data_IF_420804278377
#
_entry.id   IF_420804278377
#
_cell.length_a   1.000
_cell.length_b   1.000
_cell.length_c   1.000
_cell.angle_alpha   90.00
_cell.angle_beta   90.00
_cell.angle_gamma   90.00
#
_symmetry.space_group_name_H-M   'P 1'
#
loop_
_entity.id
_entity.type
_entity.pdbx_description
1 polymer ?
#
# COMPACT_ATOMS: atom_id res chain seq x y z
N UNK A 1 19.62 14.07 -11.44
CA UNK A 1 18.15 13.16 -11.59
C UNK A 1 17.20 14.36 -10.51
N UNK A 2 17.57 14.20 -9.07
CA UNK A 2 16.69 15.31 -8.86
C UNK A 2 16.53 16.62 -8.87
N UNK A 3 17.54 17.71 -9.64
CA UNK A 3 17.18 18.62 -10.33
C UNK A 3 16.31 18.80 -11.30
N UNK A 4 16.18 18.06 -11.85
CA UNK A 4 15.19 17.30 -13.35
C UNK A 4 13.44 17.40 -12.93
N UNK A 5 13.65 16.50 -11.91
CA UNK A 5 12.40 16.41 -10.59
C UNK A 5 11.53 17.58 -10.77
N UNK A 6 12.42 18.73 -9.92
CA UNK A 6 11.52 19.51 -9.61
C UNK A 6 11.45 20.75 -10.60
N UNK A 7 12.70 21.28 -11.56
CA UNK A 7 12.34 22.30 -12.55
C UNK A 7 10.99 22.02 -13.59
N UNK A 8 11.40 20.82 -13.57
CA UNK A 8 9.84 20.30 -15.11
C UNK A 8 8.86 20.27 -14.49
N UNK A 9 7.80 21.30 -14.73
CA UNK A 9 6.17 21.68 -14.09
C UNK A 9 5.37 20.32 -14.46
N UNK A 10 5.74 19.26 -15.16
CA UNK A 10 5.14 18.03 -15.14
C UNK A 10 6.05 16.56 -14.99
N UNK A 11 5.90 15.66 -14.55
CA UNK A 11 6.22 14.68 -14.11
C UNK A 11 5.56 13.86 -15.00
N UNK A 12 6.62 13.53 -16.16
CA UNK A 12 6.22 12.69 -17.84
C UNK A 12 6.19 11.30 -17.12
N UNK A 13 4.68 10.71 -16.79
CA UNK A 13 4.08 9.38 -16.82
C UNK A 13 3.39 8.97 -18.06
N UNK A 14 3.36 7.64 -18.15
CA UNK A 14 2.18 7.19 -18.70
C UNK A 14 0.49 7.79 -18.68
N UNK A 15 0.41 7.17 -17.35
CA UNK A 15 -1.32 7.17 -16.87
C UNK A 15 -1.25 8.23 -15.88
N UNK A 16 -0.64 8.85 -15.34
CA UNK A 16 -0.02 10.73 -14.70
C UNK A 16 -1.02 11.02 -15.25
N UNK A 17 -1.41 11.38 -16.12
CA UNK A 17 -2.17 12.30 -16.68
C UNK A 17 -3.82 12.44 -16.08
N UNK A 18 -4.19 10.93 -16.36
CA UNK A 18 -5.32 10.47 -15.81
C UNK A 18 -5.78 10.07 -14.27
N UNK A 19 -4.58 9.84 -13.85
CA UNK A 19 -4.26 10.40 -12.23
C UNK A 19 -4.62 11.22 -12.06
N UNK A 20 -4.45 12.46 -12.23
CA UNK A 20 -4.51 13.97 -11.85
C UNK A 20 -5.74 14.24 -12.24
N UNK A 21 -6.36 14.07 -13.24
CA UNK A 21 -7.92 13.96 -13.86
C UNK A 21 -8.90 13.59 -12.81
N UNK A 22 -8.44 12.19 -12.90
CA UNK A 22 -9.43 11.68 -11.25
C UNK A 22 -9.50 12.09 -9.88
N UNK A 23 -8.56 12.77 -10.20
CA UNK A 23 -8.03 13.43 -8.63
C UNK A 23 -8.41 14.63 -8.57
N UNK A 24 -8.76 15.07 -9.59
CA UNK A 24 -9.05 16.91 -9.36
C UNK A 24 -10.62 16.56 -9.38
N UNK A 25 -11.52 15.36 -10.22
CA UNK A 25 -12.79 15.10 -10.55
C UNK A 25 -13.57 14.91 -9.54
N UNK A 26 -12.81 14.12 -8.40
CA UNK A 26 -13.11 13.68 -6.99
C UNK A 26 -12.79 14.85 -5.92
N UNK A 27 -11.95 15.83 -5.64
CA UNK A 27 -12.14 16.78 -5.28
C UNK A 27 -12.93 17.82 -5.28
N UNK A 28 -13.33 18.31 -6.65
CA UNK A 28 -14.49 19.09 -7.08
C UNK A 28 -15.78 18.64 -6.53
N UNK A 29 -16.02 17.09 -6.78
CA UNK A 29 -17.29 16.47 -6.42
C UNK A 29 -17.22 16.40 -4.82
N UNK A 30 -16.41 16.83 -4.05
CA UNK A 30 -16.20 16.56 -2.53
C UNK A 30 -16.53 18.05 -2.23
N UNK A 31 -15.95 18.99 -2.50
CA UNK A 31 -16.23 20.47 -2.58
C UNK A 31 -17.46 21.04 -3.08
N UNK A 32 -18.70 20.60 -3.51
CA UNK A 32 -19.99 20.61 -3.82
C UNK A 32 -20.16 21.31 -5.03
N UNK A 33 -19.51 20.72 -6.31
CA UNK A 33 -19.43 20.41 -7.60
C UNK A 33 -19.88 21.99 -7.73
N UNK A 34 -18.79 22.97 -8.30
CA UNK A 34 -18.81 24.03 -8.87
C UNK A 34 -18.87 24.52 -10.44
N UNK A 35 -18.60 22.87 -10.71
CA UNK A 35 -18.98 23.17 -12.03
C UNK A 35 -19.59 21.87 -12.95
N UNK A 36 -20.36 21.82 -14.54
CA UNK A 36 -20.88 20.67 -14.61
C UNK A 36 -19.77 19.26 -14.14
N UNK A 37 -19.26 18.91 -13.56
CA UNK A 37 -18.58 17.83 -12.68
C UNK A 37 -19.68 16.88 -12.43
N UNK A 38 -20.75 16.90 -11.60
CA UNK A 38 -21.40 15.82 -11.06
C UNK A 38 -22.46 16.13 -12.06
N UNK A 39 -22.60 16.64 -13.51
CA UNK A 39 -23.92 16.07 -14.31
C UNK A 39 -23.43 14.94 -15.12
N UNK A 40 -21.61 14.47 -14.91
CA UNK A 40 -21.46 13.26 -15.61
C UNK A 40 -20.32 12.55 -15.13
N UNK A 41 -20.21 13.14 -13.55
CA UNK A 41 -19.49 11.95 -12.67
C UNK A 41 -20.38 11.99 -11.36
N UNK A 42 -19.91 10.68 -10.95
CA UNK A 42 -20.19 10.26 -9.47
C UNK A 42 -19.58 9.74 -8.53
N UNK A 43 -19.56 9.52 -7.39
CA UNK A 43 -18.96 8.44 -6.64
C UNK A 43 -19.37 6.83 -6.86
N UNK A 44 -18.73 5.89 -6.93
CA UNK A 44 -19.33 4.87 -7.26
C UNK A 44 -19.69 4.00 -5.78
N UNK A 45 -21.06 3.67 -5.22
CA UNK A 45 -21.62 2.84 -4.16
C UNK A 45 -20.77 1.75 -3.52
N UNK A 46 -19.83 1.06 -4.12
CA UNK A 46 -19.19 -0.03 -3.93
C UNK A 46 -17.59 0.41 -3.79
N UNK A 47 -17.08 -0.25 -2.86
CA UNK A 47 -15.87 -0.05 -2.82
C UNK A 47 -14.85 -0.73 -4.08
N UNK A 48 -13.83 0.14 -4.40
CA UNK A 48 -13.20 -0.44 -5.46
C UNK A 48 -11.60 -0.70 -5.10
N UNK A 49 -11.01 -1.05 -5.66
CA UNK A 49 -9.27 -1.26 -5.88
C UNK A 49 -8.88 0.11 -6.67
N UNK A 50 -7.82 0.36 -6.36
CA UNK A 50 -6.83 1.57 -7.04
C UNK A 50 -7.15 2.55 -7.24
N UNK A 51 -7.57 3.44 -5.85
CA UNK A 51 -7.81 4.50 -5.08
C UNK A 51 -6.82 5.21 -4.08
N UNK A 52 -6.40 4.16 -3.62
CA UNK A 52 -5.18 5.44 -2.64
C UNK A 52 -4.59 5.73 -3.24
N UNK A 53 -3.95 6.01 -4.68
CA UNK A 53 -3.22 7.20 -5.75
C UNK A 53 -3.68 8.37 -6.01
N UNK A 54 -5.06 8.06 -6.25
CA UNK A 54 -6.46 8.86 -6.94
C UNK A 54 -6.37 9.44 -4.89
N UNK A 55 -6.64 9.07 -4.29
CA UNK A 55 -7.00 9.84 -2.89
C UNK A 55 -6.07 10.48 -2.29
N UNK A 56 -4.63 10.15 -2.08
CA UNK A 56 -3.41 10.72 -2.06
C UNK A 56 -3.69 11.64 -2.81
N UNK A 57 -3.70 11.90 -4.44
CA UNK A 57 -3.61 12.99 -4.83
C UNK A 57 -4.33 13.85 -4.81
N UNK A 58 -5.87 13.54 -4.34
CA UNK A 58 -7.11 14.32 -4.61
C UNK A 58 -6.95 15.28 -3.28
N UNK A 59 -6.38 14.75 -2.14
CA UNK A 59 -5.78 15.49 -1.06
C UNK A 59 -5.25 16.24 -1.18
N UNK A 60 -4.04 16.42 -2.05
CA UNK A 60 -2.93 17.46 -2.64
C UNK A 60 -3.81 18.35 -3.81
N UNK A 61 -4.53 18.23 -4.14
CA UNK A 61 -5.66 18.56 -5.18
C UNK A 61 -6.26 20.18 -4.63
N UNK A 62 -6.75 19.81 -3.18
CA UNK A 62 -7.52 20.61 -2.97
C UNK A 62 -6.39 21.73 -2.56
N UNK A 63 -5.24 21.66 -2.58
CA UNK A 63 -4.24 22.81 -2.43
C UNK A 63 -3.49 23.16 -3.22
N UNK A 64 -3.02 22.61 -4.13
CA UNK A 64 -1.88 22.57 -5.22
C UNK A 64 -2.93 22.40 -6.35
N UNK A 65 -2.06 23.38 -7.76
CA UNK A 65 -2.54 22.20 -8.76
C UNK A 65 -2.22 21.36 -9.32
N UNK A 66 -2.77 20.69 -10.46
CA UNK A 66 -2.42 19.10 -10.09
C UNK A 66 -1.14 18.69 -10.39
N UNK A 67 -0.46 19.71 -11.43
CA UNK A 67 1.34 19.05 -11.58
C UNK A 67 1.64 18.58 -10.23
N UNK A 68 1.60 19.81 -9.03
CA UNK A 68 2.44 20.22 -7.99
C UNK A 68 1.24 18.51 -7.30
N UNK A 69 0.05 18.51 -7.33
CA UNK A 69 -0.65 17.38 -6.41
C UNK A 69 -0.02 16.45 -6.93
N UNK A 70 0.66 15.77 -8.05
CA UNK A 70 1.34 15.06 -8.63
C UNK A 70 2.24 14.50 -8.01
N UNK A 71 3.33 15.27 -8.11
CA UNK A 71 4.78 15.77 -7.68
C UNK A 71 4.87 15.27 -5.84
N UNK A 72 3.73 15.94 -5.46
CA UNK A 72 3.78 15.84 -3.91
C UNK A 72 3.32 14.19 -3.57
N UNK A 73 1.93 13.68 -4.36
CA UNK A 73 1.52 12.37 -4.19
C UNK A 73 3.38 11.03 -4.43
N UNK A 74 3.98 11.57 -5.63
CA UNK A 74 5.30 10.99 -5.77
C UNK A 74 5.82 11.20 -5.08
N UNK A 75 6.35 12.01 -4.22
CA UNK A 75 7.26 12.53 -2.96
C UNK A 75 6.50 11.68 -2.04
N UNK A 76 5.55 11.46 -1.58
CA UNK A 76 4.92 10.70 -0.43
C UNK A 76 4.82 9.08 -0.82
N UNK A 77 4.96 9.05 -2.19
CA UNK A 77 5.16 7.18 -2.79
C UNK A 77 6.06 6.77 -2.26
N UNK A 78 7.10 7.41 -2.40
CA UNK A 78 8.98 7.52 -2.58
C UNK A 78 9.33 7.34 -1.30
N UNK A 79 8.60 8.60 -0.04
CA UNK A 79 9.04 8.45 1.30
C UNK A 79 8.17 7.18 1.89
N UNK A 80 6.96 6.46 1.67
CA UNK A 80 6.42 5.96 2.53
C UNK A 80 6.82 4.28 1.88
N UNK A 81 7.59 4.21 0.50
CA UNK A 81 8.15 3.07 -0.08
C UNK A 81 9.33 3.01 1.26
N UNK A 82 10.20 4.17 1.48
CA UNK A 82 11.80 3.41 1.97
C UNK A 82 11.31 3.18 3.41
N UNK A 83 10.03 4.17 3.89
CA UNK A 83 9.62 3.86 5.48
C UNK A 83 9.10 2.64 5.79
N UNK A 84 8.61 1.70 4.86
CA UNK A 84 7.80 0.59 4.91
C UNK A 84 8.99 -0.48 4.72
N UNK A 85 9.76 -0.32 3.98
CA UNK A 85 11.03 -0.96 3.41
C UNK A 85 11.60 -1.31 4.62
N UNK A 86 12.20 -0.16 5.33
CA UNK A 86 12.91 0.24 6.23
C UNK A 86 12.16 -0.75 7.63
N UNK A 87 10.88 -0.67 7.84
CA UNK A 87 9.92 -1.36 8.55
C UNK A 87 10.22 -3.05 8.60
N UNK A 88 9.64 -3.27 7.28
CA UNK A 88 9.45 -4.72 6.87
C UNK A 88 11.08 -5.51 7.59
N UNK A 89 11.98 -4.56 7.24
CA UNK A 89 14.20 -4.83 7.29
C UNK A 89 13.76 -5.12 8.72
N UNK A 90 13.38 -3.84 9.98
CA UNK A 90 13.47 -4.14 11.11
C UNK A 90 12.64 -4.92 11.71
N UNK A 91 12.26 -5.68 11.06
CA UNK A 91 11.64 -7.62 11.72
C UNK A 91 12.59 -8.04 11.54
N UNK A 92 13.33 -8.53 10.53
CA UNK A 92 14.51 -9.77 10.01
C UNK A 92 15.69 -9.34 11.01
N UNK A 93 15.72 -8.25 10.74
CA UNK A 93 17.62 -7.54 11.23
C UNK A 93 17.13 -6.48 12.51
N UNK A 94 18.77 -6.17 13.43
CA UNK A 94 18.76 -5.44 14.29
C UNK A 94 19.40 -4.14 13.86
N UNK A 95 19.55 -4.23 13.08
CA UNK A 95 20.64 -2.70 12.21
C UNK A 95 20.51 -2.78 10.64
N UNK A 96 19.52 -2.00 9.93
CA UNK A 96 19.57 -1.33 8.55
C UNK A 96 19.86 -0.90 7.37
N UNK A 97 20.94 0.31 8.83
CA UNK A 97 22.04 1.27 8.10
C UNK A 97 20.89 1.93 6.83
N UNK A 98 21.73 2.31 5.93
CA UNK A 98 21.09 2.54 4.44
C UNK A 98 20.89 2.06 3.75
N UNK A 99 20.35 0.23 4.63
CA UNK A 99 19.91 -0.65 3.19
C UNK A 99 18.44 -0.14 2.76
N UNK A 100 17.62 0.63 3.83
CA UNK A 100 16.51 0.78 3.06
C UNK A 100 16.13 1.86 1.85
N UNK A 101 17.16 2.59 1.53
CA UNK A 101 17.86 3.22 0.63
C UNK A 101 17.43 2.32 -0.79
N UNK A 102 18.17 1.49 -0.75
CA UNK A 102 18.28 0.87 -1.96
C UNK A 102 17.16 0.05 -2.45
N UNK A 103 15.41 0.16 -2.05
CA UNK A 103 14.24 0.25 -2.32
C UNK A 103 14.21 1.15 -3.52
N UNK A 104 14.93 1.90 -3.42
CA UNK A 104 14.53 3.63 -4.26
C UNK A 104 15.02 3.20 -6.04
N UNK A 105 16.21 2.34 -6.68
CA UNK A 105 16.26 1.92 -7.76
C UNK A 105 14.95 1.13 -8.61
N UNK A 106 14.49 0.21 -7.22
CA UNK A 106 13.69 -0.92 -7.65
C UNK A 106 11.79 0.34 -7.69
N UNK A 107 11.73 1.17 -6.92
CA UNK A 107 10.52 1.76 -6.85
C UNK A 107 10.63 2.86 -8.38
N UNK A 108 11.81 3.82 -8.90
CA UNK A 108 12.00 4.32 -10.16
C UNK A 108 12.05 3.12 -11.32
N UNK A 109 11.37 2.07 -10.88
CA UNK A 109 11.44 1.16 -12.30
C UNK A 109 10.15 1.37 -13.49
N UNK A 110 9.99 0.29 -14.01
CA UNK A 110 8.83 0.36 -15.38
C UNK A 110 7.37 0.92 -14.61
N UNK A 111 7.31 0.49 -13.34
CA UNK A 111 5.83 0.80 -13.19
C UNK A 111 5.39 2.08 -12.26
N UNK A 112 6.81 2.90 -11.77
CA UNK A 112 6.52 4.13 -11.70
C UNK A 112 6.49 4.62 -12.72
N UNK A 113 7.15 4.95 -14.21
CA UNK A 113 7.42 5.33 -15.59
C UNK A 113 5.80 5.18 -16.24
N UNK A 114 4.93 3.87 -15.76
CA UNK A 114 3.81 3.64 -16.37
C UNK A 114 2.58 4.36 -15.91
N UNK A 115 2.91 5.00 -14.37
CA UNK A 115 1.95 5.65 -14.10
C UNK A 115 1.56 5.11 -13.03
N UNK A 116 1.86 3.95 -12.37
CA UNK A 116 1.07 2.64 -11.85
C UNK A 116 0.87 3.09 -10.34
N UNK A 117 0.59 4.12 -10.08
CA UNK A 117 1.03 4.35 -8.88
C UNK A 117 0.03 4.06 -7.29
N UNK A 118 -0.71 3.42 -7.54
CA UNK A 118 -1.88 2.53 -6.74
C UNK A 118 -1.45 0.82 -6.65
N UNK A 119 -0.62 0.52 -7.53
CA UNK A 119 0.75 -0.78 -7.48
C UNK A 119 1.56 -0.34 -6.86
N UNK A 120 2.53 1.09 -6.82
CA UNK A 120 3.16 1.16 -5.85
C UNK A 120 2.97 1.07 -4.83
N UNK A 121 1.66 2.24 -4.25
CA UNK A 121 1.18 1.68 -3.10
C UNK A 121 1.06 0.79 -2.44
N UNK A 122 0.35 -0.25 -3.03
CA UNK A 122 0.22 -1.54 -3.14
C UNK A 122 1.41 -2.59 -2.27
N UNK A 123 2.62 -1.95 -3.13
CA UNK A 123 4.12 -2.67 -2.09
C UNK A 123 4.27 -2.41 -0.81
N UNK A 124 3.95 -0.28 -0.71
CA UNK A 124 4.16 -0.04 1.07
C UNK A 124 3.71 -0.76 1.81
N UNK A 125 2.04 -1.02 1.32
CA UNK A 125 1.22 -1.78 2.00
C UNK A 125 1.62 -3.45 2.88
N UNK A 126 2.06 -4.26 1.58
CA UNK A 126 2.60 -5.40 1.38
C UNK A 126 3.63 -5.00 2.59
N UNK A 127 4.88 -4.42 2.24
CA UNK A 127 5.77 -4.60 3.17
C UNK A 127 5.62 -3.78 4.41
N UNK A 128 4.70 -3.05 5.12
CA UNK A 128 4.32 -3.06 6.03
C UNK A 128 3.46 -4.13 6.91
N UNK A 129 2.47 -4.69 5.94
CA UNK A 129 1.81 -5.95 6.22
C UNK A 129 2.96 -6.88 7.17
N UNK A 130 3.73 -7.65 5.77
CA UNK A 130 4.77 -8.28 6.22
C UNK A 130 5.66 -7.86 7.83
N UNK A 131 6.30 -6.91 7.55
CA UNK A 131 7.08 -6.31 9.00
C UNK A 131 5.96 -6.38 10.10
N UNK A 132 4.82 -6.25 10.14
CA UNK A 132 3.56 -6.70 11.09
C UNK A 132 3.85 -7.69 11.95
N UNK A 133 3.82 -8.29 10.66
CA UNK A 133 3.25 -10.40 11.18
C UNK A 133 4.58 -10.71 11.38
N UNK A 134 5.59 -10.47 11.38
CA UNK A 134 6.79 -11.07 11.41
C UNK A 134 6.82 -10.77 12.88
N UNK A 135 6.89 -9.58 13.37
CA UNK A 135 6.66 -9.00 14.99
C UNK A 135 5.89 -9.89 16.12
N UNK A 136 4.56 -10.18 15.04
CA UNK A 136 3.36 -10.47 16.20
C UNK A 136 2.98 -11.94 15.69
N UNK A 137 3.41 -12.52 14.73
CA UNK A 137 2.75 -13.68 14.46
C UNK A 137 3.20 -14.91 15.64
N UNK A 138 4.49 -14.86 16.20
CA UNK A 138 4.72 -15.39 17.51
C UNK A 138 3.67 -15.47 18.51
N UNK A 139 2.95 -14.20 18.85
CA UNK A 139 1.81 -14.41 19.54
C UNK A 139 0.32 -13.68 19.37
N UNK A 140 0.38 -13.92 17.85
CA UNK A 140 -1.28 -13.42 17.01
C UNK A 140 -2.48 -13.90 17.70
N UNK A 141 -3.09 -12.65 18.25
CA UNK A 141 -4.26 -12.84 18.96
C UNK A 141 -4.84 -11.58 18.58
N UNK A 142 -6.41 -11.74 18.64
CA UNK A 142 -7.54 -11.49 18.25
C UNK A 142 -7.39 -9.57 18.21
N UNK A 143 -6.30 -9.20 19.24
CA UNK A 143 -6.40 -7.95 19.41
C UNK A 143 -5.74 -6.95 18.07
N UNK A 144 -4.65 -7.82 17.67
CA UNK A 144 -4.20 -8.22 15.81
C UNK A 144 -5.15 -7.49 15.12
N UNK A 145 -6.29 -8.16 14.74
CA UNK A 145 -6.85 -8.42 13.72
C UNK A 145 -7.44 -6.72 13.23
N UNK A 146 -7.81 -5.72 14.22
CA UNK A 146 -8.18 -4.25 13.45
C UNK A 146 -6.48 -3.84 12.51
N UNK A 147 -5.30 -4.30 12.92
CA UNK A 147 -4.47 -3.77 12.29
C UNK A 147 -3.80 -4.94 11.29
N UNK A 148 -4.24 -5.96 10.84
CA UNK A 148 -3.74 -6.77 10.00
C UNK A 148 -5.35 -6.68 8.80
N UNK A 149 -6.58 -6.11 9.17
CA UNK A 149 -7.53 -5.56 8.76
C UNK A 149 -7.57 -4.03 8.10
N UNK A 150 -6.87 -3.34 8.65
CA UNK A 150 -6.73 -2.11 7.99
C UNK A 150 -5.39 -2.15 7.18
N UNK A 151 -4.52 -2.90 7.22
CA UNK A 151 -3.27 -3.15 6.36
C UNK A 151 -3.61 -3.52 4.90
N UNK A 152 -4.65 -4.89 5.51
CA UNK A 152 -5.17 -5.76 4.24
C UNK A 152 -6.11 -4.82 3.21
N UNK A 153 -7.52 -3.70 3.90
CA UNK A 153 -7.73 -3.00 3.07
C UNK A 153 -7.03 -1.87 2.70
N UNK A 154 -5.84 -1.50 2.89
CA UNK A 154 -5.00 -0.69 2.10
C UNK A 154 -4.31 -1.08 1.21
N UNK A 155 -3.93 -2.16 1.43
CA UNK A 155 -3.41 -3.25 0.08
C UNK A 155 -4.47 -3.64 -0.97
N UNK A 156 -5.91 -3.80 -0.71
CA UNK A 156 -6.95 -4.17 -1.47
C UNK A 156 -7.09 -2.54 -2.13
N UNK A 157 -7.41 -1.61 -1.40
CA UNK A 157 -7.51 -0.27 -1.97
C UNK A 157 -6.45 0.57 -2.88
N UNK A 158 -5.16 -0.44 -2.68
CA UNK A 158 -4.57 0.24 -3.52
C UNK A 158 -4.29 -0.42 -4.70
N UNK A 159 -4.11 -1.93 -5.01
CA UNK A 159 -4.02 -2.55 -6.36
C UNK A 159 -4.68 -4.01 -5.67
N UNK A 160 -5.55 -4.63 -6.57
CA UNK A 160 -6.55 -5.94 -6.03
C UNK A 160 -5.51 -6.68 -6.12
N UNK A 161 -4.36 -6.81 -6.98
CA UNK A 161 -3.18 -8.10 -7.30
C UNK A 161 -2.56 -8.28 -6.17
N UNK A 162 -2.13 -7.48 -5.21
CA UNK A 162 -1.27 -7.53 -3.95
C UNK A 162 -1.93 -8.19 -2.92
N UNK A 163 -3.22 -8.42 -3.12
CA UNK A 163 -3.84 -9.55 -1.72
C UNK A 163 -3.65 -10.57 -1.99
N UNK A 164 -3.79 -11.57 -3.46
CA UNK A 164 -2.98 -12.93 -3.20
C UNK A 164 -1.71 -12.70 -2.76
N UNK A 165 -0.91 -12.38 -3.39
CA UNK A 165 0.85 -12.37 -2.90
C UNK A 165 0.73 -12.01 -1.30
N UNK A 166 -0.18 -11.07 -0.26
CA UNK A 166 -0.65 -10.85 1.02
C UNK A 166 -0.35 -12.35 1.26
N UNK A 167 -1.81 -12.60 0.77
CA UNK A 167 -2.33 -14.03 1.44
C UNK A 167 -1.08 -15.31 1.71
N UNK A 168 -0.93 -15.18 0.78
CA UNK A 168 0.53 -16.28 -0.06
C UNK A 168 1.63 -16.13 1.11
N UNK A 169 2.18 -14.94 1.32
CA UNK A 169 3.52 -14.75 1.94
C UNK A 169 2.95 -15.01 3.44
N UNK A 170 1.86 -14.13 4.13
CA UNK A 170 1.15 -14.77 5.62
C UNK A 170 1.04 -15.64 5.66
N UNK A 171 0.62 -16.82 5.30
CA UNK A 171 0.23 -17.99 5.08
C UNK A 171 1.58 -19.04 4.98
N UNK A 172 2.79 -18.57 4.42
CA UNK A 172 3.79 -19.22 4.46
C UNK A 172 4.55 -18.68 5.95
N UNK A 173 4.56 -17.58 5.90
CA UNK A 173 5.14 -17.03 7.17
C UNK A 173 4.17 -17.80 8.81
N UNK A 174 2.79 -17.97 8.58
CA UNK A 174 2.68 -18.75 9.71
C UNK A 174 2.98 -20.28 9.61
N UNK A 175 2.78 -21.28 8.45
CA UNK A 175 3.22 -22.31 8.35
C UNK A 175 4.58 -22.18 8.91
N UNK A 176 5.37 -21.45 8.71
CA UNK A 176 7.36 -21.38 9.22
C UNK A 176 6.97 -21.27 10.69
N UNK A 177 6.18 -20.46 11.11
CA UNK A 177 6.38 -19.76 12.73
C UNK A 177 5.81 -21.48 13.25
N UNK A 178 5.01 -21.62 13.30
CA UNK A 178 3.88 -23.11 13.91
C UNK A 178 4.66 -24.46 13.63
N UNK A 179 5.93 -24.41 12.77
CA UNK A 179 6.87 -25.62 11.96
C UNK A 179 7.84 -25.48 13.61
N UNK A 180 8.35 -24.03 13.97
CA UNK A 180 9.09 -24.00 15.43
C UNK A 180 9.17 -24.19 16.51
N UNK A 181 7.49 -24.33 16.80
CA UNK A 181 6.97 -24.76 17.78
C UNK A 181 5.97 -26.10 17.92
N UNK A 182 5.73 -26.38 16.56
CA UNK A 182 4.87 -27.73 17.27
C UNK A 182 5.26 -28.90 16.10
N UNK A 183 5.11 -29.88 15.94
CA UNK A 183 5.65 -30.97 15.31
C UNK A 183 4.29 -30.78 14.42
N UNK A 184 4.79 -31.31 13.01
CA UNK A 184 4.09 -30.81 11.69
C UNK A 184 2.69 -31.92 12.06
N UNK A 185 1.86 -31.42 11.36
CA UNK A 185 0.18 -32.07 11.86
C UNK A 185 0.29 -32.62 12.76
N UNK A 186 0.39 -32.44 14.19
CA UNK A 186 0.34 -32.61 15.27
C UNK A 186 -1.20 -31.93 15.50
N UNK A 187 -1.96 -32.79 16.68
CA UNK A 187 -3.11 -31.97 17.07
C UNK A 187 -3.28 -30.65 17.46
N UNK A 188 -2.38 -30.37 18.00
CA UNK A 188 -1.91 -29.02 18.59
C UNK A 188 -1.51 -28.17 17.33
N UNK A 189 -0.61 -28.26 16.30
CA UNK A 189 -0.40 -27.62 15.44
C UNK A 189 -1.44 -27.34 14.66
N UNK A 190 -2.42 -28.39 14.04
CA UNK A 190 -3.98 -28.12 13.27
C UNK A 190 -4.50 -26.84 14.14
N UNK A 191 -4.66 -27.14 15.46
CA UNK A 191 -5.57 -26.43 16.16
C UNK A 191 -5.05 -24.97 16.33
N UNK A 192 -3.72 -24.82 16.29
CA UNK A 192 -3.13 -23.23 16.28
C UNK A 192 -3.43 -22.60 15.17
N UNK A 193 -3.08 -23.61 14.09
CA UNK A 193 -3.54 -22.84 12.64
C UNK A 193 -4.32 -22.28 12.45
N UNK A 194 -5.57 -23.36 12.75
CA UNK A 194 -6.95 -22.71 12.25
C UNK A 194 -7.34 -21.91 13.13
N UNK A 195 -6.64 -21.49 14.13
CA UNK A 195 -7.27 -20.04 15.08
C UNK A 195 -6.47 -18.88 14.54
N UNK A 196 -5.07 -19.48 14.35
CA UNK A 196 -4.41 -18.02 13.85
C UNK A 196 -4.42 -17.40 12.15
N UNK A 197 -5.06 -18.50 11.41
CA UNK A 197 -5.34 -18.67 10.54
C UNK A 197 -6.58 -17.42 9.96
N UNK A 198 -7.74 -17.94 11.18
CA UNK A 198 -9.21 -17.29 11.36
C UNK A 198 -9.10 -15.71 11.87
N UNK A 199 -7.50 -15.74 12.56
CA UNK A 199 -7.34 -14.20 12.90
C UNK A 199 -7.15 -13.47 11.29
N UNK A 200 -6.09 -14.15 10.79
CA UNK A 200 -5.52 -13.78 9.52
C UNK A 200 -6.73 -13.35 8.46
N UNK A 201 -7.65 -14.28 8.16
CA UNK A 201 -9.32 -14.22 7.05
C UNK A 201 -9.86 -13.22 7.78
N UNK A 202 -10.10 -13.01 9.08
CA UNK A 202 -11.64 -12.60 9.45
C UNK A 202 -10.91 -11.11 9.38
N UNK A 203 -9.25 -10.57 9.41
CA UNK A 203 -8.65 -9.41 9.30
C UNK A 203 -8.60 -9.14 7.73
#
# INVERSE_FOLDING_TARGET
MSSYFFEQKWFITFDGPSHVGNARIMADLLSGGTGHVSEYFQFTDFPQPNWTGHFVMMVFSFFLDGASAEKMTLLTLLLSMVFSFRYVLRAFMEQTGLLPLLILPVTFGMFLYSGSYNYCFSIVFLFWSIGYLQRHLHHLHWKHAPVILLLSAGTYFSHLSALPVLAMVSGLMLIMELKKRYRFFSAEYNRQFLKDALILLVA
#
